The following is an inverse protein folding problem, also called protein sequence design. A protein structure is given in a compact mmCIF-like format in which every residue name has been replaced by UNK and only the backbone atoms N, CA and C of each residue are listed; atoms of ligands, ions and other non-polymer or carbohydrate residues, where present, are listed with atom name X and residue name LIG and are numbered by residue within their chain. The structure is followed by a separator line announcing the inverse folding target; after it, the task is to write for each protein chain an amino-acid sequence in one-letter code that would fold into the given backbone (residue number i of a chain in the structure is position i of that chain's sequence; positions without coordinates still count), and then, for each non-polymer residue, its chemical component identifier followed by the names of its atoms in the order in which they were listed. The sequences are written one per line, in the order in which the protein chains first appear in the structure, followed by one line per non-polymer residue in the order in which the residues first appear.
data_IF_805310050851
#
_entry.id   IF_805310050851
#
_cell.length_a   1.000
_cell.length_b   1.000
_cell.length_c   1.000
_cell.angle_alpha   90.00
_cell.angle_beta   90.00
_cell.angle_gamma   90.00
#
_symmetry.space_group_name_H-M   'P 1'
#
loop_
_entity.id
_entity.type
_entity.pdbx_description
1 polymer ?
#
# COMPACT_ATOMS: atom_id res chain seq x y z
N UNK A 1 -54.09 -66.30 -14.29
CA UNK A 1 -53.34 -66.63 -13.38
C UNK A 1 -52.05 -65.94 -13.95
N UNK A 2 -51.77 -64.65 -14.57
CA UNK A 2 -51.09 -64.19 -15.03
C UNK A 2 -50.88 -62.35 -15.33
N UNK A 3 -51.19 -62.23 -13.91
CA UNK A 3 -50.74 -60.66 -13.93
C UNK A 3 -49.51 -60.35 -13.01
N UNK A 4 -49.52 -61.16 -12.39
CA UNK A 4 -48.16 -61.03 -11.42
C UNK A 4 -46.72 -61.34 -11.76
N UNK A 5 -46.76 -62.39 -12.92
CA UNK A 5 -45.92 -62.46 -13.53
C UNK A 5 -45.46 -61.34 -15.13
N UNK A 6 -46.67 -61.32 -15.50
CA UNK A 6 -46.84 -59.94 -16.41
C UNK A 6 -46.03 -58.70 -15.83
N UNK A 7 -46.16 -58.63 -14.81
CA UNK A 7 -45.59 -57.00 -13.88
C UNK A 7 -44.44 -57.40 -13.59
N UNK A 8 -43.68 -58.62 -12.89
CA UNK A 8 -42.23 -59.06 -12.36
C UNK A 8 -41.40 -58.64 -13.78
N UNK A 9 -42.12 -59.29 -15.36
CA UNK A 9 -41.22 -59.43 -16.31
C UNK A 9 -40.86 -57.87 -17.11
N UNK A 10 -42.06 -56.82 -16.81
CA UNK A 10 -41.60 -55.69 -16.86
C UNK A 10 -40.84 -55.15 -16.58
N UNK A 11 -41.02 -55.22 -14.77
CA UNK A 11 -40.06 -54.63 -13.97
C UNK A 11 -38.55 -55.19 -14.07
N UNK A 12 -38.27 -56.03 -14.31
CA UNK A 12 -37.30 -57.26 -14.99
C UNK A 12 -36.43 -56.13 -16.07
N UNK A 13 -37.11 -55.83 -17.16
CA UNK A 13 -36.88 -55.55 -18.67
C UNK A 13 -36.73 -53.59 -18.22
N UNK A 14 -37.36 -52.96 -17.54
CA UNK A 14 -37.26 -51.41 -17.05
C UNK A 14 -35.74 -51.52 -16.28
N UNK A 15 -35.57 -52.70 -14.97
CA UNK A 15 -34.24 -52.46 -14.22
C UNK A 15 -32.95 -52.63 -15.32
N UNK A 16 -33.04 -53.84 -16.12
CA UNK A 16 -31.70 -54.08 -17.59
C UNK A 16 -31.50 -53.11 -18.33
N UNK A 17 -33.07 -51.99 -18.77
CA UNK A 17 -32.96 -50.93 -19.80
C UNK A 17 -32.36 -50.24 -18.99
N UNK A 18 -32.29 -49.70 -17.61
CA UNK A 18 -31.65 -48.56 -16.51
C UNK A 18 -30.51 -48.47 -16.37
N UNK A 19 -29.55 -50.03 -16.21
CA UNK A 19 -28.76 -50.81 -16.10
C UNK A 19 -27.47 -50.41 -17.24
N UNK A 20 -28.51 -50.53 -18.81
CA UNK A 20 -27.85 -50.65 -19.84
C UNK A 20 -27.49 -48.88 -19.63
N UNK A 21 -28.09 -48.16 -19.83
CA UNK A 21 -28.20 -46.54 -20.14
C UNK A 21 -27.15 -46.10 -19.09
N UNK A 22 -27.16 -46.66 -17.91
CA UNK A 22 -26.18 -46.16 -16.64
C UNK A 22 -24.71 -46.73 -16.99
N UNK A 23 -24.79 -47.84 -17.77
CA UNK A 23 -23.63 -48.32 -17.93
C UNK A 23 -22.83 -47.83 -19.15
N UNK A 24 -23.72 -47.35 -20.41
CA UNK A 24 -23.26 -46.51 -21.56
C UNK A 24 -23.48 -45.46 -20.95
N UNK A 25 -23.98 -44.57 -20.19
CA UNK A 25 -23.60 -43.53 -19.91
C UNK A 25 -22.14 -43.60 -18.82
N UNK A 26 -21.64 -44.00 -17.78
CA UNK A 26 -20.78 -44.25 -17.33
C UNK A 26 -19.48 -44.97 -18.39
N UNK A 27 -19.84 -45.84 -19.54
CA UNK A 27 -18.80 -45.67 -20.72
C UNK A 27 -18.59 -44.81 -21.50
N UNK A 28 -19.74 -43.65 -21.72
CA UNK A 28 -19.69 -42.25 -22.55
C UNK A 28 -18.59 -41.16 -22.01
N UNK A 29 -19.11 -40.90 -20.25
CA UNK A 29 -18.26 -40.67 -19.00
C UNK A 29 -16.83 -40.70 -19.16
N UNK A 30 -16.28 -42.17 -18.94
CA UNK A 30 -15.26 -42.73 -19.48
C UNK A 30 -14.43 -42.16 -20.55
N UNK A 31 -15.33 -42.14 -21.85
CA UNK A 31 -14.91 -41.75 -23.14
C UNK A 31 -14.62 -40.05 -22.99
N UNK A 32 -15.12 -39.69 -22.58
CA UNK A 32 -14.98 -38.20 -22.20
C UNK A 32 -14.28 -37.72 -21.37
N UNK A 33 -14.05 -38.53 -20.13
CA UNK A 33 -12.53 -38.62 -19.06
C UNK A 33 -11.93 -39.27 -19.71
N UNK A 34 -11.46 -40.34 -20.78
CA UNK A 34 -10.62 -40.90 -21.27
C UNK A 34 -10.35 -40.59 -22.67
N UNK A 35 -10.85 -39.62 -23.26
CA UNK A 35 -10.48 -38.61 -24.67
C UNK A 35 -8.77 -38.37 -23.53
N UNK A 36 -8.28 -38.33 -23.80
CA UNK A 36 -7.08 -37.74 -23.63
C UNK A 36 -7.69 -36.21 -24.26
N UNK A 37 -7.53 -35.14 -23.19
CA UNK A 37 -7.16 -33.92 -23.66
C UNK A 37 -5.94 -34.24 -24.64
N UNK A 38 -6.38 -34.04 -25.91
CA UNK A 38 -5.21 -34.42 -27.02
C UNK A 38 -3.55 -34.38 -26.24
N UNK A 39 -3.19 -35.38 -25.94
CA UNK A 39 -1.50 -35.40 -25.46
C UNK A 39 -1.49 -34.55 -27.01
N UNK A 40 -1.10 -33.69 -26.89
CA UNK A 40 0.10 -33.02 -27.93
C UNK A 40 1.51 -33.90 -27.63
N UNK A 41 1.87 -33.82 -28.18
CA UNK A 41 3.41 -34.74 -28.48
C UNK A 41 4.33 -33.00 -27.63
N UNK A 42 3.74 -32.48 -27.40
CA UNK A 42 4.66 -31.52 -26.54
C UNK A 42 6.17 -32.98 -25.43
N UNK A 43 6.78 -32.97 -26.08
CA UNK A 43 8.10 -33.09 -25.28
C UNK A 43 8.24 -31.71 -23.99
N UNK A 44 7.85 -32.52 -22.67
CA UNK A 44 7.67 -31.59 -21.66
C UNK A 44 9.45 -30.39 -21.50
N UNK A 45 8.73 -29.41 -21.95
CA UNK A 45 9.50 -28.20 -22.15
C UNK A 45 10.83 -28.56 -20.99
N UNK A 46 11.40 -29.22 -21.07
CA UNK A 46 12.62 -29.27 -20.25
C UNK A 46 13.10 -27.94 -19.85
N UNK A 47 13.20 -27.23 -18.91
CA UNK A 47 13.51 -25.73 -18.55
C UNK A 47 15.32 -26.42 -18.30
N UNK A 48 15.73 -25.37 -18.97
CA UNK A 48 17.39 -25.53 -18.98
C UNK A 48 18.00 -25.47 -18.06
N UNK A 49 18.78 -26.89 -17.88
CA UNK A 49 19.28 -27.02 -16.61
C UNK A 49 19.50 -25.99 -15.51
N UNK A 50 19.12 -25.43 -14.25
CA UNK A 50 19.38 -24.38 -13.20
C UNK A 50 18.48 -23.23 -13.33
N UNK A 51 17.64 -23.54 -14.19
CA UNK A 51 16.67 -22.14 -14.34
C UNK A 51 15.48 -22.25 -12.69
N UNK A 52 15.11 -23.20 -12.32
CA UNK A 52 14.35 -23.85 -11.72
C UNK A 52 15.04 -23.51 -9.94
N UNK A 53 16.32 -23.61 -10.40
CA UNK A 53 17.05 -23.10 -9.10
C UNK A 53 16.92 -21.61 -8.97
N UNK A 54 17.11 -21.22 -10.08
CA UNK A 54 17.59 -19.24 -9.87
C UNK A 54 15.83 -18.72 -9.35
N UNK A 55 14.70 -19.59 -10.36
CA UNK A 55 13.51 -19.02 -10.06
C UNK A 55 13.05 -19.55 -8.80
N UNK A 56 13.89 -20.17 -8.10
CA UNK A 56 13.35 -20.50 -6.70
C UNK A 56 14.02 -19.95 -5.48
N UNK A 57 14.83 -18.92 -5.72
CA UNK A 57 15.33 -18.20 -5.06
C UNK A 57 15.25 -16.58 -5.07
N UNK A 58 14.75 -16.19 -6.43
CA UNK A 58 14.13 -14.97 -6.84
C UNK A 58 13.64 -14.59 -5.73
N UNK A 59 13.11 -13.07 -5.38
CA UNK A 59 12.02 -12.58 -4.28
C UNK A 59 11.00 -12.21 -5.02
N UNK A 60 11.37 -12.20 -6.57
CA UNK A 60 10.19 -11.69 -7.65
C UNK A 60 8.89 -12.97 -7.82
N UNK A 61 7.63 -12.09 -8.29
CA UNK A 61 6.92 -13.21 -8.79
C UNK A 61 7.32 -13.63 -10.14
N UNK A 62 7.58 -15.25 -10.49
CA UNK A 62 8.04 -15.43 -11.72
C UNK A 62 7.21 -16.66 -12.42
N UNK A 63 6.99 -16.33 -13.92
CA UNK A 63 6.30 -17.12 -14.53
C UNK A 63 6.72 -17.48 -15.94
N UNK A 64 7.24 -18.42 -16.45
CA UNK A 64 7.54 -19.30 -17.30
C UNK A 64 6.35 -20.16 -18.35
N UNK A 65 6.60 -19.24 -19.80
CA UNK A 65 5.59 -19.63 -20.69
C UNK A 65 6.02 -20.37 -21.70
N UNK A 66 5.45 -21.15 -22.24
CA UNK A 66 5.44 -22.32 -23.30
C UNK A 66 5.14 -21.62 -24.85
N UNK A 67 4.83 -22.21 -25.60
CA UNK A 67 4.71 -21.66 -27.33
C UNK A 67 3.56 -21.63 -27.07
N UNK A 68 2.34 -22.51 -26.24
CA UNK A 68 1.02 -22.46 -26.53
C UNK A 68 0.31 -21.77 -25.27
N UNK A 69 1.16 -20.73 -24.98
CA UNK A 69 0.93 -19.93 -23.50
C UNK A 69 0.67 -20.41 -22.16
N UNK A 70 1.03 -21.94 -22.40
CA UNK A 70 1.18 -22.70 -21.06
C UNK A 70 1.76 -22.49 -19.97
N UNK A 71 1.43 -22.39 -18.78
CA UNK A 71 2.67 -22.29 -17.56
C UNK A 71 3.43 -23.63 -17.50
N UNK A 72 4.42 -23.04 -17.72
CA UNK A 72 5.65 -23.94 -17.02
C UNK A 72 6.14 -24.74 -16.23
N UNK A 73 6.03 -23.34 -15.20
CA UNK A 73 6.71 -22.95 -14.39
C UNK A 73 6.04 -21.70 -13.40
N UNK A 74 5.92 -21.67 -12.22
CA UNK A 74 5.74 -20.50 -11.49
C UNK A 74 6.21 -19.99 -9.94
N UNK A 75 6.64 -19.26 -9.30
CA UNK A 75 6.88 -19.19 -7.90
C UNK A 75 5.84 -19.15 -7.15
N UNK A 76 5.48 -19.04 -6.04
CA UNK A 76 4.50 -19.28 -4.96
C UNK A 76 3.84 -17.87 -5.05
N UNK A 77 5.15 -16.63 -5.43
CA UNK A 77 4.56 -15.19 -5.64
C UNK A 77 3.87 -15.02 -6.28
N UNK A 78 3.84 -15.85 -8.03
CA UNK A 78 2.99 -15.18 -8.96
C UNK A 78 1.53 -16.14 -8.90
N UNK A 79 1.26 -17.32 -8.10
CA UNK A 79 0.22 -18.29 -7.16
C UNK A 79 -0.43 -16.37 -6.30
N UNK A 80 0.25 -16.49 -5.28
CA UNK A 80 -0.30 -15.54 -4.45
C UNK A 80 -0.86 -14.29 -4.85
N UNK A 81 -0.32 -13.38 -6.02
CA UNK A 81 -0.41 -12.50 -6.63
C UNK A 81 -1.64 -12.75 -7.73
N UNK A 82 -2.05 -14.11 -7.42
CA UNK A 82 -3.11 -14.41 -8.80
C UNK A 82 -2.75 -14.27 -10.65
N UNK A 83 -1.62 -14.04 -10.61
CA UNK A 83 -1.17 -13.61 -11.92
C UNK A 83 -1.57 -15.61 -12.68
N UNK A 84 -0.98 -16.89 -11.96
CA UNK A 84 -1.15 -17.76 -12.63
C UNK A 84 -2.67 -18.25 -12.12
N UNK A 85 -3.53 -18.93 -12.83
CA UNK A 85 -5.20 -20.04 -13.25
C UNK A 85 -4.79 -21.10 -13.90
N UNK A 86 -5.37 -21.93 -13.41
CA UNK A 86 -5.82 -23.44 -13.91
C UNK A 86 -4.54 -23.56 -14.89
N UNK A 87 -3.31 -23.55 -14.77
CA UNK A 87 -1.93 -23.58 -15.08
C UNK A 87 -1.64 -22.66 -16.51
N UNK A 88 -2.53 -21.49 -16.64
CA UNK A 88 -2.66 -20.00 -17.44
C UNK A 88 -2.37 -18.67 -16.58
N UNK A 89 -1.54 -17.95 -17.33
CA UNK A 89 -1.27 -16.50 -17.36
C UNK A 89 -3.00 -15.89 -17.48
N UNK A 90 -3.03 -15.31 -15.91
CA UNK A 90 -4.68 -14.53 -16.04
C UNK A 90 -4.66 -12.97 -16.45
N UNK A 91 -3.36 -12.45 -16.71
CA UNK A 91 -3.53 -11.03 -16.94
C UNK A 91 -3.22 -11.11 -18.55
N UNK A 92 -4.14 -10.59 -19.31
CA UNK A 92 -4.23 -10.70 -20.58
C UNK A 92 -3.05 -9.48 -21.33
N UNK A 93 -3.06 -8.63 -20.63
CA UNK A 93 -1.96 -7.29 -20.97
C UNK A 93 -0.25 -7.93 -21.14
N UNK A 94 -0.06 -8.50 -20.36
CA UNK A 94 1.38 -9.76 -19.72
C UNK A 94 1.31 -10.53 -21.08
N UNK A 95 0.15 -11.28 -20.95
CA UNK A 95 -0.15 -12.78 -22.22
C UNK A 95 0.35 -11.79 -23.46
N UNK A 96 -0.18 -11.13 -23.77
CA UNK A 96 -0.26 -10.41 -25.14
C UNK A 96 1.84 -9.96 -25.19
N UNK A 97 2.21 -9.46 -24.15
CA UNK A 97 3.56 -8.47 -23.94
C UNK A 97 4.41 -10.19 -24.24
N UNK A 98 4.34 -11.35 -23.76
CA UNK A 98 4.91 -12.94 -23.77
C UNK A 98 4.47 -13.30 -25.64
N UNK A 99 3.68 -13.32 -25.87
CA UNK A 99 3.52 -13.40 -27.59
C UNK A 99 4.33 -12.58 -28.14
N UNK A 100 4.19 -11.33 -28.56
CA UNK A 100 4.97 -10.37 -28.81
C UNK A 100 6.92 -10.64 -28.77
N UNK A 101 7.15 -10.78 -27.62
CA UNK A 101 8.83 -11.43 -26.96
C UNK A 101 9.37 -12.75 -27.43
N UNK A 102 8.03 -13.46 -27.56
CA UNK A 102 8.33 -14.51 -28.25
C UNK A 102 8.36 -14.79 -29.96
N UNK A 103 7.61 -13.14 -30.70
CA UNK A 103 8.05 -13.46 -31.79
C UNK A 103 8.88 -12.66 -31.90
N UNK A 104 9.60 -11.68 -31.79
CA UNK A 104 10.66 -11.17 -32.49
C UNK A 104 12.00 -11.35 -31.18
N UNK A 105 11.78 -11.32 -30.17
CA UNK A 105 13.03 -11.76 -29.48
C UNK A 105 13.09 -10.77 -28.06
N UNK A 106 12.52 -9.19 -28.19
CA UNK A 106 12.90 -8.17 -27.67
C UNK A 106 12.62 -8.38 -26.28
N UNK A 107 13.12 -7.61 -25.19
CA UNK A 107 12.68 -7.73 -24.23
C UNK A 107 12.02 -6.30 -23.80
N UNK A 108 10.32 -6.91 -23.56
CA UNK A 108 9.73 -5.66 -23.24
C UNK A 108 9.46 -5.28 -21.22
N UNK A 109 8.75 -4.37 -21.11
CA UNK A 109 9.02 -3.97 -19.74
C UNK A 109 7.91 -2.66 -19.67
N UNK A 110 6.49 -2.82 -18.68
CA UNK A 110 5.22 -2.63 -18.11
C UNK A 110 4.89 -2.25 -17.17
N UNK A 111 4.21 -1.21 -16.88
CA UNK A 111 4.14 -0.51 -15.48
C UNK A 111 2.56 -0.83 -15.36
N UNK A 112 1.70 -1.70 -14.42
CA UNK A 112 -0.30 -1.90 -14.33
C UNK A 112 -0.13 -2.20 -13.34
N UNK A 113 -1.76 -1.65 -13.23
CA UNK A 113 -2.21 -1.82 -12.06
C UNK A 113 -2.90 -2.99 -12.28
N UNK A 114 -3.35 -3.79 -11.08
CA UNK A 114 -3.96 -5.02 -11.20
C UNK A 114 -4.85 -4.94 -9.98
N UNK A 115 -6.18 -5.47 -10.44
CA UNK A 115 -6.79 -5.38 -9.14
C UNK A 115 -6.90 -6.32 -8.04
N UNK A 116 -7.03 -6.02 -6.96
CA UNK A 116 -6.63 -6.93 -5.62
C UNK A 116 -7.67 -7.76 -5.14
N UNK A 117 -7.73 -8.70 -5.76
CA UNK A 117 -8.88 -9.70 -4.72
C UNK A 117 -9.21 -9.67 -3.67
N UNK A 118 -10.04 -9.39 -2.97
CA UNK A 118 -10.95 -9.50 -1.71
C UNK A 118 -12.14 -8.40 -1.73
N UNK A 119 -13.28 -8.75 -0.39
CA UNK A 119 -14.49 -8.34 -0.33
C UNK A 119 -14.74 -6.86 -0.12
N UNK A 120 -13.98 -5.84 -0.76
CA UNK A 120 -14.03 -4.36 -0.32
C UNK A 120 -12.83 -3.58 -1.24
N UNK A 121 -12.97 -2.56 -1.65
CA UNK A 121 -12.29 -1.51 -1.99
C UNK A 121 -10.69 -1.32 -1.64
N UNK A 122 -10.16 -2.74 -2.12
CA UNK A 122 -8.79 -2.32 -1.92
C UNK A 122 -8.12 -2.04 -3.21
N UNK A 123 -6.68 -0.62 -2.92
CA UNK A 123 -5.98 -0.19 -3.39
C UNK A 123 -5.61 -1.03 -4.94
N UNK A 124 -5.61 -0.68 -5.75
CA UNK A 124 -4.79 -1.47 -7.24
C UNK A 124 -3.31 -2.01 -6.63
N UNK A 125 -2.92 -3.15 -7.06
CA UNK A 125 -1.34 -3.32 -6.58
C UNK A 125 -0.93 -3.46 -8.82
N UNK A 126 0.04 -1.97 -7.52
CA UNK A 126 1.15 -1.72 -9.00
C UNK A 126 2.00 -2.47 -9.02
N UNK A 127 2.30 -3.18 -10.18
CA UNK A 127 3.21 -4.11 -10.88
C UNK A 127 4.36 -3.46 -11.74
N UNK A 128 5.33 -3.96 -11.82
CA UNK A 128 6.48 -3.71 -13.36
C UNK A 128 6.39 -5.04 -13.73
N UNK A 129 5.91 -5.78 -14.66
CA UNK A 129 6.22 -6.66 -15.67
C UNK A 129 7.11 -6.76 -16.64
N UNK A 130 8.16 -7.27 -16.64
CA UNK A 130 9.33 -7.05 -17.32
C UNK A 130 9.13 -8.99 -18.04
N UNK A 131 9.02 -8.90 -19.13
CA UNK A 131 9.15 -10.20 -20.22
C UNK A 131 10.54 -9.78 -21.05
N UNK A 132 11.31 -11.22 -21.24
CA UNK A 132 12.37 -11.68 -21.53
C UNK A 132 12.25 -13.33 -22.60
N UNK A 133 12.61 -13.15 -23.83
CA UNK A 133 13.12 -14.97 -24.22
C UNK A 133 13.95 -15.51 -23.36
N UNK A 134 13.35 -16.81 -23.07
CA UNK A 134 14.27 -17.73 -22.07
C UNK A 134 14.40 -19.00 -22.97
N UNK A 135 15.29 -19.11 -23.83
CA UNK A 135 15.87 -19.75 -24.80
C UNK A 135 14.98 -19.76 -26.48
N UNK A 136 14.99 -20.70 -27.24
CA UNK A 136 14.35 -20.88 -28.20
C UNK A 136 12.96 -20.87 -27.97
N UNK A 137 12.17 -21.66 -27.34
CA UNK A 137 10.88 -21.64 -27.40
C UNK A 137 10.19 -21.25 -26.33
N UNK A 138 10.71 -20.64 -24.99
CA UNK A 138 10.27 -20.16 -23.64
C UNK A 138 10.03 -19.05 -23.43
N UNK A 139 9.13 -18.41 -22.37
CA UNK A 139 9.43 -16.60 -22.16
C UNK A 139 9.59 -16.63 -21.15
N UNK A 140 10.42 -15.74 -19.91
CA UNK A 140 10.02 -15.57 -18.82
C UNK A 140 9.34 -14.06 -18.57
N UNK A 141 8.12 -14.30 -17.62
CA UNK A 141 7.71 -13.18 -17.29
C UNK A 141 8.32 -13.04 -16.20
N UNK A 142 9.06 -11.92 -15.63
CA UNK A 142 9.31 -11.12 -14.29
C UNK A 142 8.07 -10.52 -13.68
N UNK A 143 7.28 -9.97 -12.45
CA UNK A 143 6.45 -9.06 -11.78
C UNK A 143 6.94 -9.00 -10.85
N UNK A 144 7.22 -7.48 -10.56
CA UNK A 144 7.56 -6.96 -9.24
C UNK A 144 6.57 -6.20 -8.59
N UNK A 145 5.89 -6.18 -7.38
CA UNK A 145 5.45 -5.37 -6.16
C UNK A 145 6.23 -4.14 -6.59
N UNK A 146 5.03 -2.88 -7.19
CA UNK A 146 6.34 -1.17 -6.79
C UNK A 146 4.42 -0.77 -5.65
N UNK A 147 3.71 -1.62 -5.41
CA UNK A 147 2.51 -0.65 -4.35
C UNK A 147 3.43 0.21 -3.62
N UNK A 148 4.23 -0.21 -2.51
CA UNK A 148 4.69 0.51 -2.03
C UNK A 148 5.46 1.81 -2.37
N UNK A 149 6.20 0.92 -3.08
CA UNK A 149 7.05 2.34 -3.90
C UNK A 149 6.50 3.17 -4.48
N UNK A 150 5.83 3.00 -5.31
CA UNK A 150 4.84 4.22 -5.60
C UNK A 150 3.93 4.90 -4.29
N UNK A 151 3.27 4.43 -3.31
CA UNK A 151 3.13 4.99 -2.36
C UNK A 151 3.77 6.10 -1.71
N UNK A 152 5.37 5.59 -1.34
CA UNK A 152 6.06 6.60 -0.68
C UNK A 152 6.25 7.69 -1.80
N UNK A 153 6.23 7.03 -3.07
CA UNK A 153 6.84 8.93 -3.90
C UNK A 153 5.12 9.34 -4.33
N UNK A 154 4.15 8.89 -3.79
CA UNK A 154 3.16 9.61 -4.17
C UNK A 154 2.88 10.38 -2.99
N UNK A 155 3.32 9.71 -1.60
CA UNK A 155 3.17 10.92 -0.10
C UNK A 155 4.08 11.71 -0.46
N UNK A 156 5.67 11.96 -0.90
CA UNK A 156 6.78 12.25 -1.63
C UNK A 156 6.42 13.48 -2.44
N UNK A 157 5.44 13.57 -3.48
CA UNK A 157 5.19 14.26 -4.56
C UNK A 157 4.37 15.16 -3.93
N UNK A 158 3.58 14.82 -3.03
CA UNK A 158 1.97 15.36 -2.59
C UNK A 158 2.68 16.14 -1.29
N UNK A 159 3.98 16.31 -0.69
CA UNK A 159 4.73 16.49 0.76
C UNK A 159 5.49 17.51 -0.37
N UNK A 160 5.89 17.34 -1.36
CA UNK A 160 6.60 18.44 -2.07
C UNK A 160 6.03 19.55 -2.52
N UNK A 161 4.46 19.32 -2.99
CA UNK A 161 3.25 20.12 -3.77
C UNK A 161 3.18 20.95 -2.59
N UNK A 162 2.93 19.99 -1.31
CA UNK A 162 1.78 20.88 0.05
C UNK A 162 3.01 22.13 0.15
N UNK A 163 3.60 21.59 0.63
CA UNK A 163 4.86 22.70 1.44
C UNK A 163 5.18 23.63 -0.01
N UNK A 164 5.58 23.47 -1.10
CA UNK A 164 5.53 24.73 -2.12
C UNK A 164 4.32 25.65 -2.34
N UNK A 165 3.35 25.01 -1.80
CA UNK A 165 1.80 25.58 -1.70
C UNK A 165 1.84 26.21 -0.25
N UNK A 166 2.03 25.62 0.41
CA UNK A 166 2.04 26.27 1.98
C UNK A 166 2.88 27.67 2.27
N UNK A 167 4.13 27.44 1.41
CA UNK A 167 5.60 28.14 1.56
C UNK A 167 4.69 29.47 0.43
N UNK A 168 4.79 29.36 -0.50
CA UNK A 168 4.14 30.60 -1.80
C UNK A 168 3.02 31.65 -0.92
N UNK A 169 2.18 30.97 -0.07
CA UNK A 169 0.97 32.27 0.25
C UNK A 169 1.58 32.76 1.34
N UNK A 170 2.36 32.60 2.60
CA UNK A 170 3.25 33.94 3.32
C UNK A 170 4.28 34.92 2.65
N UNK A 171 4.83 34.20 1.09
CA UNK A 171 6.02 34.86 1.39
C UNK A 171 5.38 35.93 0.37
N UNK A 172 4.02 35.78 -1.04
CA UNK A 172 3.36 36.43 -1.61
C UNK A 172 2.38 37.59 -0.68
N UNK A 173 2.11 37.22 0.53
CA UNK A 173 1.96 37.74 1.07
C UNK A 173 2.72 39.27 1.91
N UNK A 174 4.04 38.39 2.45
CA UNK A 174 5.03 39.38 2.58
C UNK A 174 6.03 40.69 1.29
N UNK A 175 5.41 40.03 -0.05
CA UNK A 175 5.39 40.80 -1.02
C UNK A 175 4.12 41.63 -0.94
N UNK A 176 3.04 41.40 -1.07
CA UNK A 176 2.36 42.16 -1.10
C UNK A 176 1.98 43.53 0.15
N UNK A 177 2.05 43.05 1.62
CA UNK A 177 2.97 43.75 2.30
C UNK A 177 3.72 45.01 2.64
N UNK A 178 4.92 44.48 1.95
CA UNK A 178 5.89 45.20 1.31
C UNK A 178 5.73 46.67 0.61
N UNK A 179 4.97 45.79 -0.37
CA UNK A 179 4.45 46.84 -1.29
C UNK A 179 3.26 48.29 -0.75
N UNK A 180 2.87 47.61 0.41
CA UNK A 180 1.84 48.68 1.06
C UNK A 180 2.67 49.44 2.04
N UNK A 181 3.51 49.21 2.29
CA UNK A 181 4.62 49.89 3.13
C UNK A 181 4.85 51.13 2.81
N UNK A 182 5.47 50.94 1.40
CA UNK A 182 6.32 51.65 0.70
C UNK A 182 4.71 52.73 0.06
N UNK A 183 3.95 52.52 -0.14
CA UNK A 183 2.65 53.11 -0.91
C UNK A 183 2.64 54.15 0.48
N UNK A 184 2.41 53.38 1.66
CA UNK A 184 1.48 54.17 2.67
C UNK A 184 2.85 55.20 3.44
N UNK A 185 3.89 55.11 2.99
CA UNK A 185 5.01 55.61 3.50
C UNK A 185 4.93 56.93 4.32
N UNK A 186 4.28 58.01 4.09
CA UNK A 186 4.10 59.18 4.55
C UNK A 186 2.38 59.27 6.00
N UNK A 187 2.27 57.71 6.76
CA UNK A 187 1.18 57.35 6.99
C UNK A 187 2.15 56.61 7.84
N UNK A 188 2.54 56.86 9.60
CA UNK A 188 3.10 55.62 10.50
C UNK A 188 2.58 54.89 10.81
N UNK A 189 1.07 55.09 11.07
CA UNK A 189 0.40 54.45 12.11
C UNK A 189 -0.37 53.19 10.88
N UNK A 190 -0.37 53.33 9.99
CA UNK A 190 -0.11 52.52 8.45
C UNK A 190 0.77 51.73 8.16
N UNK A 191 1.80 52.39 8.43
CA UNK A 191 3.62 51.48 8.53
C UNK A 191 3.48 50.66 9.41
N UNK A 192 3.19 50.93 10.69
CA UNK A 192 3.54 50.05 11.96
C UNK A 192 2.42 49.11 11.71
N UNK A 193 1.29 49.04 11.04
CA UNK A 193 0.36 47.97 10.92
C UNK A 193 0.72 47.09 9.89
N UNK A 194 1.44 47.33 8.79
CA UNK A 194 1.72 46.33 7.87
C UNK A 194 2.85 45.86 8.51
N UNK A 195 4.21 46.63 9.21
CA UNK A 195 5.02 45.88 9.73
C UNK A 195 4.80 44.81 9.87
N UNK A 196 3.67 45.25 11.33
CA UNK A 196 3.19 44.09 12.27
C UNK A 196 2.57 43.06 11.78
N UNK A 197 1.79 43.09 10.67
CA UNK A 197 1.29 41.92 9.71
C UNK A 197 2.77 40.90 9.12
N UNK A 198 3.94 41.65 8.56
CA UNK A 198 4.58 41.40 8.33
C UNK A 198 5.44 40.18 9.13
N UNK A 199 5.57 40.71 10.48
CA UNK A 199 6.61 40.21 11.46
C UNK A 199 5.60 38.66 11.77
N UNK A 200 4.41 38.88 11.68
CA UNK A 200 3.36 37.92 11.66
C UNK A 200 3.43 36.75 10.79
N UNK A 201 3.96 37.15 9.42
CA UNK A 201 3.96 35.87 8.17
C UNK A 201 5.29 36.03 8.12
N UNK A 202 6.30 36.32 8.41
CA UNK A 202 7.48 36.00 8.30
C UNK A 202 7.97 35.02 9.66
N UNK A 203 7.20 35.33 10.91
CA UNK A 203 6.98 34.54 12.01
C UNK A 203 6.54 32.66 11.80
N UNK A 204 5.08 33.21 10.75
CA UNK A 204 4.31 31.85 10.28
C UNK A 204 5.58 30.69 9.11
N UNK A 205 6.34 31.94 8.38
CA UNK A 205 7.41 31.06 7.46
C UNK A 205 8.42 30.14 8.25
N UNK A 206 9.19 31.00 9.14
CA UNK A 206 10.23 30.33 10.14
C UNK A 206 9.79 29.27 10.60
N UNK A 207 8.83 28.97 11.25
CA UNK A 207 7.86 27.98 12.06
C UNK A 207 7.76 26.75 10.81
N UNK A 208 6.79 27.03 9.58
CA UNK A 208 6.83 26.11 8.53
C UNK A 208 8.41 25.84 8.08
N UNK A 209 9.49 26.70 7.45
CA UNK A 209 10.61 26.09 7.67
C UNK A 209 11.49 25.02 8.80
N UNK A 210 11.11 25.36 10.27
CA UNK A 210 11.46 24.42 11.32
C UNK A 210 10.99 23.24 11.43
N UNK A 211 9.66 23.27 10.91
CA UNK A 211 8.90 22.09 10.66
C UNK A 211 9.46 20.97 9.49
N UNK A 212 9.92 21.33 8.57
CA UNK A 212 10.38 20.83 7.29
C UNK A 212 12.00 20.08 7.79
N UNK A 213 12.80 21.26 8.61
CA UNK A 213 13.70 20.43 8.79
C UNK A 213 13.66 19.26 9.69
N UNK A 214 12.78 19.55 11.14
CA UNK A 214 12.51 18.45 12.08
C UNK A 214 12.10 17.15 11.00
N UNK A 215 10.87 17.46 10.17
CA UNK A 215 10.56 16.07 9.14
C UNK A 215 11.72 15.35 8.94
N UNK A 216 12.51 16.10 8.13
CA UNK A 216 13.63 15.37 7.25
C UNK A 216 14.74 15.06 8.36
N UNK A 217 15.02 15.23 9.48
CA UNK A 217 15.88 14.74 10.56
C UNK A 217 15.46 13.11 10.72
N UNK A 218 13.79 13.35 11.34
CA UNK A 218 13.11 12.46 11.35
C UNK A 218 13.36 11.14 10.17
N UNK A 219 13.29 11.43 9.32
CA UNK A 219 13.16 10.59 7.71
C UNK A 219 14.51 9.39 7.62
N UNK A 220 15.88 10.44 8.29
CA UNK A 220 16.75 9.84 7.87
C UNK A 220 17.38 9.13 9.20
N UNK A 221 17.33 9.50 10.47
CA UNK A 221 18.02 9.04 11.74
C UNK A 221 17.06 7.70 12.07
N UNK A 222 17.81 6.69 12.81
CA UNK A 222 16.89 5.41 12.80
C UNK A 222 16.53 5.90 14.01
N UNK A 223 15.64 5.88 14.78
CA UNK A 223 14.83 6.38 16.18
C UNK A 223 15.40 5.26 17.19
N UNK A 224 15.93 4.74 16.94
CA UNK A 224 16.44 3.50 17.86
C UNK A 224 17.85 3.89 18.14
N UNK A 225 18.58 4.36 17.24
CA UNK A 225 20.13 4.78 17.43
C UNK A 225 20.77 4.96 18.56
N UNK A 226 20.08 6.09 19.26
CA UNK A 226 20.10 6.37 20.47
C UNK A 226 18.80 6.81 21.60
N UNK A 227 18.19 5.49 21.34
CA UNK A 227 17.22 5.18 22.39
C UNK A 227 17.35 5.23 23.73
N UNK A 228 17.21 6.09 24.59
CA UNK A 228 17.20 6.46 26.12
C UNK A 228 16.01 5.77 26.83
N UNK A 229 16.01 5.46 28.12
CA UNK A 229 14.96 5.06 29.00
C UNK A 229 14.27 6.88 29.11
N UNK A 230 13.09 7.26 28.68
CA UNK A 230 12.20 8.22 28.90
C UNK A 230 11.07 8.23 29.75
N UNK A 231 10.83 9.24 30.62
CA UNK A 231 9.83 9.20 32.04
C UNK A 231 8.97 9.46 31.25
N UNK A 232 8.02 9.31 30.63
CA UNK A 232 6.54 9.87 30.17
C UNK A 232 5.72 10.91 31.22
N UNK A 233 5.43 11.12 32.29
CA UNK A 233 5.22 11.63 32.92
C UNK A 233 6.44 13.17 32.39
N UNK A 234 7.16 13.23 32.60
CA UNK A 234 8.06 14.16 32.23
C UNK A 234 7.28 14.82 31.37
N UNK A 235 7.77 14.16 29.86
CA UNK A 235 6.92 14.63 28.43
C UNK A 235 5.57 15.19 28.50
N UNK A 236 5.30 14.92 29.68
CA UNK A 236 3.50 15.06 29.89
C UNK A 236 3.43 16.33 30.51
N UNK A 237 3.84 16.82 31.59
CA UNK A 237 4.78 17.84 32.12
C UNK A 237 5.32 19.23 31.26
N UNK A 238 6.02 19.08 30.14
CA UNK A 238 6.80 19.54 29.40
C UNK A 238 5.91 20.42 28.53
N UNK A 239 5.13 19.10 27.78
CA UNK A 239 4.06 19.70 26.91
C UNK A 239 2.82 20.26 27.42
N UNK A 240 2.39 19.92 28.53
CA UNK A 240 1.56 20.74 29.17
C UNK A 240 2.20 22.32 29.65
N UNK A 241 3.02 22.47 30.00
CA UNK A 241 4.16 23.76 30.78
C UNK A 241 3.74 24.64 28.98
N UNK A 242 4.43 23.80 27.83
CA UNK A 242 4.56 24.64 26.54
C UNK A 242 3.21 25.36 26.03
N UNK A 243 1.75 24.97 26.84
CA UNK A 243 0.51 25.20 25.90
C UNK A 243 -0.31 26.15 27.17
N UNK A 244 0.38 26.32 28.39
CA UNK A 244 -0.16 26.69 29.09
C UNK A 244 -0.58 28.26 29.29
N UNK A 245 -0.04 29.03 28.55
CA UNK A 245 -0.13 30.61 27.83
C UNK A 245 -1.10 30.46 26.93
N UNK A 246 -1.32 29.66 25.82
CA UNK A 246 -2.28 29.09 24.91
C UNK A 246 -3.83 29.61 25.10
N UNK A 247 -3.87 27.58 26.48
CA UNK A 247 -4.59 27.56 26.74
C UNK A 247 -4.99 28.42 27.90
N UNK A 248 -4.50 29.23 28.67
CA UNK A 248 -5.20 30.19 29.52
C UNK A 248 -5.96 31.42 28.50
N UNK A 249 -4.95 31.84 27.73
CA UNK A 249 -6.08 32.77 26.43
C UNK A 249 -7.15 32.84 26.22
N UNK A 250 -7.05 31.15 25.67
CA UNK A 250 -8.61 30.59 25.64
C UNK A 250 -9.73 29.97 26.80
N UNK A 251 -9.24 29.96 28.00
CA UNK A 251 -9.50 29.08 28.90
C UNK A 251 -10.17 27.82 28.94
N UNK A 252 -8.81 27.46 28.39
CA UNK A 252 -8.74 25.87 28.04
C UNK A 252 -8.54 25.56 29.17
N UNK A 253 -9.38 24.24 30.15
CA UNK A 253 -8.28 23.40 31.11
C UNK A 253 -7.63 22.40 30.66
N UNK A 254 -6.17 22.22 31.03
CA UNK A 254 -5.53 21.04 30.72
C UNK A 254 -5.95 19.98 31.95
N UNK A 255 -5.68 18.97 31.65
CA UNK A 255 -5.46 17.72 32.67
C UNK A 255 -4.61 16.40 32.16
N UNK A 256 -3.71 16.21 32.89
CA UNK A 256 -3.05 15.24 32.80
C UNK A 256 -3.69 13.82 33.66
N UNK A 257 -3.48 12.43 33.50
CA UNK A 257 -4.02 11.31 33.81
C UNK A 257 -3.44 10.18 33.63
N UNK A 258 -4.27 9.09 33.78
CA UNK A 258 -3.41 7.72 33.38
C UNK A 258 -2.95 6.88 34.23
N UNK A 259 -1.77 6.33 33.61
CA UNK A 259 -0.67 5.43 34.69
C UNK A 259 0.42 5.79 34.91
N UNK A 260 0.78 6.14 36.32
CA UNK A 260 1.90 6.81 36.69
C UNK A 260 3.23 5.66 36.55
N UNK A 261 4.81 6.31 35.96
CA UNK A 261 5.96 6.10 36.22
C UNK A 261 6.25 5.21 34.90
N UNK A 262 5.40 5.56 33.75
CA UNK A 262 5.32 4.99 32.61
C UNK A 262 6.65 5.57 31.72
N UNK A 263 7.96 4.33 31.14
CA UNK A 263 9.53 4.61 30.47
C UNK A 263 9.05 4.54 29.39
N UNK A 264 9.43 4.66 28.36
CA UNK A 264 9.36 4.39 27.06
C UNK A 264 10.54 4.53 26.56
N UNK A 265 11.22 3.83 25.53
CA UNK A 265 12.51 3.52 24.77
C UNK A 265 12.30 4.53 23.70
N UNK A 266 13.65 5.51 23.48
CA UNK A 266 13.45 6.19 22.13
C UNK A 266 14.63 7.63 22.64
N UNK A 267 14.53 8.68 21.51
CA UNK A 267 15.04 9.84 21.64
C UNK A 267 13.86 11.19 22.89
N UNK A 268 14.73 11.37 23.70
CA UNK A 268 13.88 12.43 24.32
C UNK A 268 12.96 13.57 23.58
N UNK A 269 14.20 14.20 23.04
CA UNK A 269 14.21 15.35 21.96
C UNK A 269 12.24 15.17 20.90
N UNK A 270 13.06 13.99 20.54
CA UNK A 270 11.45 13.49 19.56
C UNK A 270 10.34 13.44 20.01
N UNK A 271 10.56 12.49 21.53
CA UNK A 271 9.19 11.86 22.22
C UNK A 271 8.58 13.39 22.35
N UNK A 272 9.32 14.39 22.95
CA UNK A 272 8.98 16.03 23.83
C UNK A 272 8.55 16.79 22.15
N UNK A 273 8.84 16.75 21.14
CA UNK A 273 8.24 17.33 20.22
C UNK A 273 6.70 16.68 20.17
N UNK A 274 7.29 15.59 19.50
CA UNK A 274 5.87 14.52 18.97
C UNK A 274 4.49 15.44 19.85
N UNK A 275 4.86 15.10 21.25
CA UNK A 275 3.83 15.22 22.39
C UNK A 275 3.48 16.57 22.04
N UNK A 276 4.29 17.20 22.30
CA UNK A 276 4.22 18.71 22.01
C UNK A 276 3.26 19.31 21.13
N UNK A 277 3.49 19.01 19.73
CA UNK A 277 2.93 19.06 18.65
C UNK A 277 1.35 18.40 19.00
N UNK A 278 1.01 17.33 19.52
CA UNK A 278 0.06 16.73 19.54
C UNK A 278 -0.86 17.69 20.41
N UNK A 279 -0.23 17.93 21.71
CA UNK A 279 -0.70 18.79 22.49
C UNK A 279 -1.15 20.36 22.36
N UNK A 280 -0.45 20.89 21.52
CA UNK A 280 -0.63 22.16 20.80
C UNK A 280 -1.93 22.48 20.06
N UNK A 281 -1.92 21.14 18.66
CA UNK A 281 -2.79 20.98 17.99
C UNK A 281 -4.11 20.48 19.06
N UNK A 282 -4.17 19.64 19.66
CA UNK A 282 -5.31 19.54 20.83
C UNK A 282 -5.99 21.31 21.12
N UNK A 283 -5.15 22.22 22.27
CA UNK A 283 -5.03 23.66 22.13
C UNK A 283 -5.47 24.05 21.13
N UNK A 284 -5.14 24.47 20.01
CA UNK A 284 -5.58 24.73 18.92
C UNK A 284 -6.96 24.77 18.04
N UNK A 285 -7.21 23.78 17.59
CA UNK A 285 -8.52 23.20 17.56
C UNK A 285 -9.45 23.09 18.51
N UNK A 286 -9.41 23.22 19.93
CA UNK A 286 -10.45 23.46 20.99
C UNK A 286 -11.33 24.57 20.93
N UNK A 287 -12.36 24.45 21.02
CA UNK A 287 -12.63 26.10 21.45
C UNK A 287 -12.70 26.51 22.54
N UNK A 288 -12.87 27.98 23.28
CA UNK A 288 -12.81 28.15 23.92
C UNK A 288 -13.78 28.17 25.70
N UNK A 289 -12.41 28.21 26.77
CA UNK A 289 -13.71 27.49 27.87
C UNK A 289 -13.95 25.91 27.84
N UNK A 290 -13.06 24.90 27.00
CA UNK A 290 -13.39 23.42 27.16
C UNK A 290 -12.11 22.85 28.33
N UNK A 291 -11.91 21.49 27.71
CA UNK A 291 -11.17 20.91 28.12
C UNK A 291 -10.05 20.10 27.42
N UNK A 292 -9.02 20.07 27.80
CA UNK A 292 -7.79 18.74 27.15
C UNK A 292 -7.51 17.88 27.74
N UNK A 293 -7.58 16.43 27.88
CA UNK A 293 -7.12 15.72 28.34
C UNK A 293 -5.87 14.50 28.01
N UNK A 294 -4.98 15.05 28.44
CA UNK A 294 -3.58 13.84 28.18
C UNK A 294 -3.64 12.67 29.22
N UNK A 295 -3.52 11.69 28.65
CA UNK A 295 -3.37 10.25 29.38
C UNK A 295 -2.39 9.12 28.86
N UNK A 296 -1.94 8.75 29.66
CA UNK A 296 -0.97 7.92 29.74
C UNK A 296 -1.14 6.56 29.68
N UNK A 297 -1.33 5.18 29.08
CA UNK A 297 -1.84 3.91 29.53
C UNK A 297 -0.33 2.73 28.80
N UNK A 298 0.02 1.66 29.51
CA UNK A 298 0.35 0.59 28.50
C UNK A 298 -0.53 -0.17 28.02
N UNK A 299 -0.41 -0.57 26.83
CA UNK A 299 -0.83 -1.17 25.87
C UNK A 299 -0.40 -2.66 25.67
N UNK A 300 -0.81 -3.80 26.30
CA UNK A 300 0.01 -5.11 25.38
C UNK A 300 0.21 -5.14 24.10
N UNK A 301 1.32 -5.30 23.38
CA UNK A 301 1.75 -5.93 22.49
C UNK A 301 0.46 -7.22 21.80
N UNK A 302 0.26 -7.15 20.55
CA UNK A 302 -0.41 -7.47 19.95
C UNK A 302 -0.33 -9.20 19.11
#
# INVERSE_FOLDING_TARGET
MDVNAAVAAVAAIAGVLTGVIAMLAFRWSEREQKRPTRTSLHTDPVLPPGVDTVLSVLRSSAVVLDEADAVVKASSAAYALGLVRGGKLAVEPMLQMARDTRRDGEIRQVELDLPRRGNGRGEALAVSARVAPLGSRLVLLLVEDLTEARRIEAVRRDFVANVSHELKTPVGALSLLSEAVMDAADDPEAVERFAGRMQIEATRLTNLVQELIDLSRVQNDDPLDDAEPVRVDELVAEAIDRCRHAAGTKQITMAAGGTADLHVRGNRGQLAAALGNLVENAVNYSPARTRVGIAARRVAAP
#
